data_IF_595142644558
#
_entry.id   IF_595142644558
#
_cell.length_a   1.000
_cell.length_b   1.000
_cell.length_c   1.000
_cell.angle_alpha   90.00
_cell.angle_beta   90.00
_cell.angle_gamma   90.00
#
_symmetry.space_group_name_H-M   'P 1'
#
loop_
_entity.id
_entity.type
_entity.pdbx_description
1 polymer ?
#
# COMPACT_ATOMS: atom_id res chain seq x y z
N UNK A 1 -3.04 20.43 -12.51
CA UNK A 1 -3.87 20.39 -11.65
C UNK A 1 -4.49 18.71 -12.16
N UNK A 2 -4.18 17.88 -11.10
CA UNK A 2 -4.57 16.45 -11.37
C UNK A 2 -5.47 16.27 -10.16
N UNK A 3 -6.30 15.15 -10.42
CA UNK A 3 -7.58 14.57 -9.16
C UNK A 3 -6.43 14.00 -8.26
N UNK A 4 -6.57 13.98 -7.01
CA UNK A 4 -6.17 13.26 -6.23
C UNK A 4 -4.97 12.31 -6.36
N UNK A 5 -4.07 12.14 -5.96
CA UNK A 5 -3.18 10.68 -6.05
C UNK A 5 -4.17 9.83 -5.03
N UNK A 6 -4.10 8.43 -5.65
CA UNK A 6 -4.67 7.74 -4.62
C UNK A 6 -3.19 6.31 -4.09
N UNK A 7 -2.90 5.86 -3.63
CA UNK A 7 -1.73 5.53 -2.67
C UNK A 7 -2.69 3.49 -2.28
N UNK A 8 -2.44 2.42 -3.27
CA UNK A 8 -3.30 1.73 -2.85
C UNK A 8 -2.24 0.41 -1.89
N UNK A 9 -1.65 0.65 -1.83
CA UNK A 9 -0.54 -0.48 -0.52
C UNK A 9 0.56 0.67 -0.19
N UNK A 10 0.74 0.12 1.48
CA UNK A 10 1.83 0.82 1.96
C UNK A 10 2.04 0.02 3.55
N UNK A 11 3.22 -0.06 3.82
CA UNK A 11 3.46 -0.47 5.40
C UNK A 11 3.66 1.12 5.66
N UNK A 12 3.39 1.83 6.79
CA UNK A 12 3.62 3.30 7.26
C UNK A 12 5.04 2.95 8.05
N UNK A 13 4.67 1.93 9.27
CA UNK A 13 5.33 1.92 10.37
C UNK A 13 7.34 1.79 9.62
N UNK A 14 7.47 1.01 8.23
CA UNK A 14 8.70 1.09 8.03
C UNK A 14 9.70 2.23 7.46
N UNK A 15 8.86 3.82 7.58
CA UNK A 15 9.67 4.61 7.51
C UNK A 15 10.75 4.96 8.20
N UNK A 16 10.66 3.30 9.70
CA UNK A 16 11.56 3.99 10.75
C UNK A 16 12.41 2.79 10.16
N UNK A 17 13.28 2.28 8.93
CA UNK A 17 14.29 1.42 8.47
C UNK A 17 14.18 1.30 7.51
N UNK A 18 13.96 2.54 6.56
CA UNK A 18 14.60 3.36 5.52
C UNK A 18 16.22 2.98 5.46
N UNK A 19 16.79 1.94 4.00
CA UNK A 19 18.08 1.91 4.02
C UNK A 19 18.56 1.41 5.01
N UNK A 20 18.31 0.59 6.23
CA UNK A 20 18.92 -0.68 6.76
C UNK A 20 19.83 -1.22 6.16
N UNK A 21 21.05 -1.02 6.64
CA UNK A 21 22.11 -2.09 5.95
C UNK A 21 22.09 -3.62 6.19
N UNK A 22 21.44 -3.89 7.57
CA UNK A 22 20.81 -5.12 7.58
C UNK A 22 20.20 -5.87 6.39
N UNK A 23 19.53 -5.15 5.91
CA UNK A 23 18.50 -4.80 4.81
C UNK A 23 18.87 -5.10 2.91
N UNK A 24 19.49 -4.38 2.99
CA UNK A 24 19.97 -3.94 1.96
C UNK A 24 20.46 -5.35 0.99
N UNK A 25 20.45 -5.09 -0.50
CA UNK A 25 21.00 -6.50 -1.15
C UNK A 25 20.67 -7.63 -1.10
N UNK A 26 19.03 -7.56 -0.57
CA UNK A 26 18.04 -9.09 -0.16
C UNK A 26 16.94 -9.22 -0.86
N UNK A 27 16.56 -10.14 -1.22
CA UNK A 27 15.12 -10.61 -1.75
C UNK A 27 14.36 -10.83 -0.57
N UNK A 28 12.83 -10.84 -1.11
CA UNK A 28 12.07 -11.08 -0.22
C UNK A 28 12.48 -11.33 0.91
N UNK A 29 12.30 -13.20 1.05
CA UNK A 29 12.58 -13.80 2.38
C UNK A 29 13.63 -13.40 3.62
N UNK A 30 15.02 -13.44 2.43
CA UNK A 30 16.38 -12.99 3.38
C UNK A 30 15.78 -11.63 4.21
N UNK A 31 15.23 -10.45 3.59
CA UNK A 31 15.40 -9.21 3.91
C UNK A 31 13.57 -9.66 5.01
N UNK A 32 12.88 -10.16 4.46
CA UNK A 32 11.72 -10.10 6.00
C UNK A 32 12.18 -10.56 7.24
N UNK A 33 13.46 -11.92 7.26
CA UNK A 33 14.32 -12.88 8.42
C UNK A 33 14.82 -10.87 9.03
N UNK A 34 15.47 -10.48 8.38
CA UNK A 34 16.44 -9.42 8.70
C UNK A 34 15.45 -8.23 9.54
N UNK A 35 14.32 -8.28 9.24
CA UNK A 35 13.52 -6.95 9.60
C UNK A 35 12.68 -7.37 10.45
N UNK A 36 11.73 -8.29 10.64
CA UNK A 36 10.90 -8.84 11.39
C UNK A 36 11.53 -8.24 13.15
N UNK A 37 12.73 -8.79 13.56
CA UNK A 37 13.44 -8.39 14.72
C UNK A 37 13.53 -7.13 14.83
N UNK A 38 13.59 -6.39 14.13
CA UNK A 38 13.61 -5.13 14.11
C UNK A 38 12.37 -4.60 13.99
N UNK A 39 11.44 -4.55 13.60
CA UNK A 39 9.95 -4.47 13.72
C UNK A 39 9.09 -5.16 14.66
N UNK A 40 9.35 -5.84 15.53
CA UNK A 40 9.14 -6.19 16.83
C UNK A 40 9.36 -5.48 17.99
N UNK A 41 9.78 -4.51 17.92
CA UNK A 41 10.26 -3.21 18.43
C UNK A 41 9.75 -2.13 18.52
N UNK A 42 8.45 -2.15 17.90
CA UNK A 42 7.42 -1.06 17.26
C UNK A 42 6.93 -0.95 19.08
N UNK A 43 6.74 0.12 19.22
CA UNK A 43 6.00 0.82 20.09
C UNK A 43 4.90 2.07 20.06
N UNK A 44 3.32 2.14 20.64
CA UNK A 44 2.58 3.24 20.15
C UNK A 44 3.33 4.12 19.70
N UNK A 45 4.52 5.00 20.13
CA UNK A 45 5.35 6.23 19.96
C UNK A 45 5.78 6.11 18.58
N UNK A 46 6.89 5.01 17.97
CA UNK A 46 7.36 5.16 16.89
C UNK A 46 6.15 4.67 15.84
N UNK A 47 5.24 3.79 15.99
CA UNK A 47 4.39 3.94 15.15
C UNK A 47 3.47 5.51 14.42
N UNK A 48 2.91 5.90 15.48
CA UNK A 48 2.90 6.80 15.74
C UNK A 48 3.80 8.32 15.06
N UNK A 49 4.79 7.79 14.59
CA UNK A 49 5.97 8.90 14.24
C UNK A 49 6.26 8.27 12.75
N UNK A 50 6.36 7.23 12.42
CA UNK A 50 6.37 6.86 10.90
C UNK A 50 5.04 6.65 10.22
N UNK A 51 3.85 6.77 10.81
CA UNK A 51 2.45 6.60 10.22
C UNK A 51 2.31 8.28 9.79
N UNK A 52 2.92 9.31 10.85
CA UNK A 52 2.96 10.56 10.95
C UNK A 52 3.63 11.27 9.48
N UNK A 53 5.57 10.44 9.27
CA UNK A 53 6.30 10.73 7.91
C UNK A 53 5.44 9.93 6.53
N UNK A 54 4.83 8.63 6.81
CA UNK A 54 4.70 8.54 5.76
C UNK A 54 3.60 9.20 5.07
N UNK A 55 2.47 9.57 5.91
CA UNK A 55 1.16 10.05 5.38
C UNK A 55 1.46 12.18 4.58
N UNK A 56 2.70 12.02 5.27
CA UNK A 56 2.93 13.40 5.35
C UNK A 56 3.67 13.54 4.09
N UNK A 57 4.29 12.60 3.81
CA UNK A 57 5.30 12.43 2.49
C UNK A 57 4.07 12.24 0.82
N UNK A 58 3.04 11.23 1.69
CA UNK A 58 2.51 11.33 0.45
C UNK A 58 1.76 12.41 0.31
N UNK A 59 0.98 13.49 1.36
CA UNK A 59 0.23 14.33 1.27
C UNK A 59 1.25 15.41 0.20
N UNK A 60 2.37 15.34 0.64
CA UNK A 60 3.04 16.28 -0.03
C UNK A 60 3.80 15.94 -1.66
N UNK A 61 3.36 14.57 -1.98
CA UNK A 61 3.44 14.30 -3.61
C UNK A 61 2.47 14.11 -3.88
N UNK A 62 1.32 14.67 -3.46
CA UNK A 62 -0.26 14.97 -4.21
C UNK A 62 -1.23 14.06 -4.01
N UNK A 63 -0.83 13.26 -2.87
CA UNK A 63 -1.40 12.34 -2.66
C UNK A 63 -2.81 12.50 -1.66
N UNK A 64 -3.75 12.49 -2.16
CA UNK A 64 -5.30 12.45 -1.25
C UNK A 64 -5.92 11.40 -0.39
N UNK A 65 -5.65 10.18 -0.92
CA UNK A 65 -6.38 8.95 -0.37
C UNK A 65 -5.06 8.10 -0.09
N UNK A 66 -4.52 6.94 1.01
CA UNK A 66 -4.00 6.10 1.37
C UNK A 66 -4.57 4.64 1.91
N UNK A 67 -3.98 3.90 1.54
CA UNK A 67 -4.24 2.38 2.58
C UNK A 67 -2.75 2.44 3.26
N UNK A 68 -2.90 1.96 4.06
CA UNK A 68 -2.07 0.89 4.80
C UNK A 68 -2.08 -0.47 5.04
N UNK A 69 -0.99 -1.43 4.97
CA UNK A 69 -0.95 -2.91 5.60
C UNK A 69 -0.42 -3.13 6.60
N UNK A 70 -0.75 -3.19 7.74
CA UNK A 70 -0.57 -2.95 9.01
C UNK A 70 -0.59 -4.71 9.56
N UNK A 71 0.57 -5.07 10.23
CA UNK A 71 0.52 -6.82 10.06
C UNK A 71 1.35 -7.07 11.24
N UNK A 72 2.15 -5.75 12.14
CA UNK A 72 3.28 -6.29 12.77
C UNK A 72 2.52 -5.98 14.06
N UNK A 73 2.15 -6.77 15.04
CA UNK A 73 1.46 -6.51 16.28
C UNK A 73 2.38 -7.23 17.98
N UNK A 74 3.36 -6.37 18.20
CA UNK A 74 4.43 -6.99 19.56
C UNK A 74 3.54 -6.51 20.26
N UNK A 75 3.62 -7.01 21.57
CA UNK A 75 2.95 -6.91 22.85
C UNK A 75 2.97 -5.72 23.12
N UNK A 76 2.20 -4.65 23.28
CA UNK A 76 1.92 -3.36 23.76
C UNK A 76 1.46 -2.59 22.62
N UNK A 77 1.11 -2.89 21.20
CA UNK A 77 0.66 -2.22 20.59
C UNK A 77 -0.38 -2.76 19.82
N UNK A 78 -1.51 -3.57 20.55
CA UNK A 78 -3.29 -3.59 20.15
C UNK A 78 -3.77 -2.96 19.79
N UNK A 79 -3.51 -1.16 20.00
CA UNK A 79 -4.25 -0.54 19.25
C UNK A 79 -3.70 0.68 18.27
N UNK A 80 -2.94 -0.36 17.65
CA UNK A 80 -1.78 0.22 16.24
C UNK A 80 -2.92 0.74 15.13
N UNK A 81 -4.13 0.44 14.59
CA UNK A 81 -5.22 1.05 13.65
C UNK A 81 -5.76 2.09 14.41
N UNK A 82 -5.89 2.38 15.73
CA UNK A 82 -6.39 4.14 16.71
C UNK A 82 -5.67 4.57 15.87
N UNK A 83 -4.22 4.35 15.92
CA UNK A 83 -2.85 5.22 16.24
C UNK A 83 -2.82 5.81 14.78
N UNK A 84 -3.05 4.86 13.82
CA UNK A 84 -3.35 5.74 12.38
C UNK A 84 -3.99 6.51 11.79
N UNK A 85 -5.51 6.27 12.70
CA UNK A 85 -6.61 6.83 12.49
C UNK A 85 -6.28 8.15 13.26
N UNK A 86 -5.93 8.10 14.02
CA UNK A 86 -6.03 9.31 15.15
C UNK A 86 -4.73 10.16 14.31
N UNK A 87 -3.76 9.54 13.49
CA UNK A 87 -2.89 10.28 12.48
C UNK A 87 -3.53 10.92 11.38
N UNK A 88 -4.09 10.10 10.97
CA UNK A 88 -4.64 9.92 9.16
C UNK A 88 -5.46 11.70 9.54
N UNK A 89 -6.82 11.55 10.71
CA UNK A 89 -7.37 12.61 10.53
C UNK A 89 -6.43 14.14 11.62
N UNK A 90 -5.32 13.91 11.93
CA UNK A 90 -4.38 15.25 12.51
C UNK A 90 -4.48 15.51 10.71
N UNK A 91 -3.76 14.79 10.04
CA UNK A 91 -3.13 15.13 8.59
C UNK A 91 -4.22 16.23 7.97
N UNK A 92 -5.60 15.15 7.91
CA UNK A 92 -6.95 15.15 6.93
C UNK A 92 -6.88 14.50 5.64
N UNK A 93 -5.18 13.56 5.75
CA UNK A 93 -5.63 12.76 4.57
C UNK A 93 -6.49 11.71 4.89
N UNK A 94 -7.46 11.17 3.54
CA UNK A 94 -8.08 10.18 3.55
C UNK A 94 -7.50 8.56 3.61
N UNK A 95 -8.07 7.69 4.06
CA UNK A 95 -7.55 6.34 4.26
C UNK A 95 -8.32 5.03 4.43
N UNK A 96 -7.90 4.18 3.57
CA UNK A 96 -8.37 2.81 3.91
C UNK A 96 -7.75 2.21 4.63
N UNK A 97 -7.13 1.65 5.70
CA UNK A 97 -6.16 1.32 6.91
C UNK A 97 -6.77 -0.40 6.87
N UNK A 98 -5.71 -1.00 7.18
CA UNK A 98 -6.13 -2.72 7.03
C UNK A 98 -5.60 -2.68 8.14
N UNK A 99 -6.66 -3.37 9.16
CA UNK A 99 -6.17 -4.76 9.82
C UNK A 99 -5.43 -5.97 9.57
N UNK A 100 -4.27 -5.43 9.56
CA UNK A 100 -3.65 -6.70 8.68
C UNK A 100 -3.24 -7.67 9.77
N UNK A 101 -2.62 -9.04 9.60
CA UNK A 101 -2.37 -10.48 10.68
C UNK A 101 -1.21 -10.81 10.16
N UNK A 102 -1.08 -12.32 11.01
CA UNK A 102 0.15 -13.10 11.03
C UNK A 102 -0.21 -14.15 12.23
N UNK A 103 -0.72 -15.06 12.16
CA UNK A 103 -0.70 -16.55 12.83
C UNK A 103 0.21 -17.22 12.80
N UNK A 104 0.87 -17.31 11.57
CA UNK A 104 1.73 -18.42 11.24
C UNK A 104 3.30 -17.89 11.49
N UNK A 105 3.86 -18.63 13.10
CA UNK A 105 5.35 -18.49 13.22
C UNK A 105 6.44 -19.18 12.69
N UNK A 106 7.41 -18.96 12.93
CA UNK A 106 8.59 -19.89 12.34
C UNK A 106 8.58 -21.25 12.57
N UNK A 107 7.93 -21.31 14.00
CA UNK A 107 7.45 -22.71 14.49
C UNK A 107 6.44 -23.78 13.75
N UNK A 108 5.54 -23.40 13.15
CA UNK A 108 4.54 -23.72 12.27
C UNK A 108 4.70 -23.63 10.91
N UNK A 109 5.87 -23.44 10.44
CA UNK A 109 7.14 -23.22 9.13
C UNK A 109 6.67 -22.22 8.37
N UNK A 110 6.42 -21.06 9.05
CA UNK A 110 5.96 -19.32 8.80
C UNK A 110 7.31 -18.60 8.86
N UNK A 111 7.56 -17.65 8.56
CA UNK A 111 8.59 -16.49 8.35
C UNK A 111 8.73 -15.81 9.99
N UNK A 112 7.92 -15.08 10.27
CA UNK A 112 7.60 -13.62 11.05
C UNK A 112 8.08 -14.90 12.36
N UNK A 113 8.52 -14.23 13.23
CA UNK A 113 9.06 -14.56 14.58
C UNK A 113 8.00 -14.78 15.51
N UNK A 114 8.23 -15.56 16.37
CA UNK A 114 6.48 -15.70 17.55
C UNK A 114 6.16 -14.15 18.24
N UNK A 115 7.91 -13.54 18.57
CA UNK A 115 7.16 -11.98 18.94
C UNK A 115 6.17 -11.20 18.33
N UNK A 116 5.76 -11.49 16.90
CA UNK A 116 5.44 -11.00 15.89
C UNK A 116 3.50 -11.27 15.64
N UNK A 117 3.66 -12.38 16.35
CA UNK A 117 2.17 -13.23 15.48
C UNK A 117 0.91 -13.31 16.68
N UNK A 118 0.05 -13.20 16.33
CA UNK A 118 -0.68 -12.99 17.38
C UNK A 118 -1.94 -14.92 17.09
N UNK A 119 -2.89 -14.50 18.08
CA UNK A 119 -3.79 -16.16 18.08
C UNK A 119 -5.06 -15.91 17.03
N UNK A 120 -5.80 -16.60 16.71
CA UNK A 120 -6.61 -16.36 15.78
C UNK A 120 -7.86 -15.29 16.22
N UNK A 121 -8.26 -16.03 17.51
CA UNK A 121 -9.05 -15.02 18.52
C UNK A 121 -9.20 -13.99 18.33
N UNK A 122 -7.99 -13.37 18.80
CA UNK A 122 -7.54 -12.11 19.20
C UNK A 122 -7.42 -11.49 17.58
N UNK A 123 -6.73 -11.90 16.93
CA UNK A 123 -6.78 -11.19 15.19
C UNK A 123 -8.06 -11.13 14.98
N UNK A 124 -9.49 -12.15 15.22
CA UNK A 124 -10.66 -11.67 14.78
C UNK A 124 -11.80 -10.86 15.38
N UNK A 125 -11.40 -10.82 16.72
CA UNK A 125 -11.99 -9.77 17.72
C UNK A 125 -11.38 -8.67 17.71
N UNK A 126 -10.48 -8.41 17.35
CA UNK A 126 -9.72 -7.23 17.04
C UNK A 126 -10.05 -6.47 15.80
N UNK A 127 -10.04 -7.23 14.78
CA UNK A 127 -10.62 -6.98 13.59
C UNK A 127 -11.97 -6.32 13.69
N UNK A 128 -13.08 -7.25 14.11
CA UNK A 128 -14.24 -6.82 14.91
C UNK A 128 -14.70 -5.49 15.52
N UNK A 129 -13.61 -4.88 16.25
CA UNK A 129 -13.19 -3.78 16.91
C UNK A 129 -12.76 -2.66 16.31
N UNK A 130 -11.91 -2.96 14.89
CA UNK A 130 -11.79 -1.46 14.46
C UNK A 130 -12.52 -1.47 13.51
N UNK A 131 -13.14 -2.14 12.57
CA UNK A 131 -14.24 -2.43 11.57
C UNK A 131 -15.80 -1.31 12.39
N UNK A 132 -16.24 -1.68 13.50
CA UNK A 132 -17.24 -0.99 14.33
C UNK A 132 -16.98 0.28 14.45
N UNK A 133 -15.69 0.33 15.09
CA UNK A 133 -15.26 1.72 15.88
C UNK A 133 -15.11 2.99 14.68
N UNK A 134 -14.24 2.31 13.49
CA UNK A 134 -13.68 3.50 12.68
C UNK A 134 -14.28 3.54 10.79
N UNK A 135 -14.71 2.23 10.70
CA UNK A 135 -15.12 2.06 9.63
C UNK A 135 -16.96 3.10 8.96
N UNK A 136 -16.12 4.12 8.19
CA UNK A 136 -17.36 4.95 7.82
C UNK A 136 -18.16 4.46 6.27
N UNK A 137 -19.40 4.63 6.28
CA UNK A 137 -19.81 4.31 4.81
C UNK A 137 -20.13 5.80 4.22
N UNK A 138 -20.21 5.40 2.89
CA UNK A 138 -20.48 6.32 1.35
C UNK A 138 -19.28 7.65 1.07
N UNK A 139 -19.71 8.32 0.31
CA UNK A 139 -18.64 8.31 -0.31
C UNK A 139 -18.38 9.41 -0.28
N UNK A 140 -18.68 10.28 1.43
CA UNK A 140 -17.81 10.95 2.06
C UNK A 140 -17.04 10.78 2.77
N UNK A 141 -16.71 9.28 3.09
CA UNK A 141 -15.89 8.73 4.46
C UNK A 141 -14.12 8.72 4.30
N UNK A 142 -13.83 9.27 4.94
CA UNK A 142 -12.61 9.80 5.24
C UNK A 142 -11.62 8.37 5.95
N UNK A 143 -12.42 7.78 6.52
CA UNK A 143 -11.85 6.31 7.51
C UNK A 143 -12.64 4.86 7.11
N UNK A 144 -11.70 4.34 5.87
CA UNK A 144 -12.65 2.78 6.05
C UNK A 144 -11.55 2.09 6.33
N UNK A 145 -12.19 0.74 6.99
CA UNK A 145 -10.98 -0.54 7.39
C UNK A 145 -11.33 -1.38 6.27
N UNK A 146 -10.20 -2.09 6.00
CA UNK A 146 -10.31 -3.38 5.59
C UNK A 146 -9.43 -4.36 6.30
N UNK A 147 -9.68 -5.40 5.87
CA UNK A 147 -9.39 -6.92 6.60
C UNK A 147 -7.99 -7.72 5.71
N UNK A 148 -7.11 -7.52 6.30
CA UNK A 148 -5.57 -8.03 5.41
C UNK A 148 -4.50 -8.76 6.17
N UNK A 149 -5.29 -9.80 5.88
CA UNK A 149 -3.66 -11.00 6.82
C UNK A 149 -2.77 -10.79 5.56
N UNK A 150 -1.22 -11.18 6.32
CA UNK A 150 -0.23 -10.59 5.40
C UNK A 150 0.40 -11.02 4.48
N UNK A 151 -0.25 -12.51 4.12
CA UNK A 151 0.20 -13.29 2.93
C UNK A 151 0.13 -14.78 3.04
N UNK A 152 0.06 -15.42 2.21
CA UNK A 152 0.08 -17.60 2.46
C UNK A 152 1.28 -17.93 2.65
N UNK A 153 2.16 -17.79 3.18
CA UNK A 153 3.13 -18.07 4.10
C UNK A 153 3.15 -17.56 5.29
N UNK A 154 2.43 -16.88 6.06
CA UNK A 154 2.52 -15.83 7.25
C UNK A 154 1.38 -15.78 7.76
N UNK A 155 0.28 -16.71 6.97
CA UNK A 155 -1.31 -16.71 8.03
C UNK A 155 -1.23 -18.42 7.71
N UNK A 156 -2.41 -19.28 8.87
CA UNK A 156 -2.93 -20.00 8.69
C UNK A 156 -4.32 -20.25 7.82
N UNK A 157 -4.50 -20.98 6.88
CA UNK A 157 -5.85 -21.27 6.21
C UNK A 157 -7.18 -20.81 7.30
N UNK A 158 -7.01 -21.27 8.38
CA UNK A 158 -8.29 -20.95 9.58
C UNK A 158 -8.77 -19.62 9.16
N UNK A 159 -7.25 -18.75 9.51
CA UNK A 159 -7.90 -17.33 9.56
C UNK A 159 -8.18 -16.68 7.94
N UNK A 160 -7.44 -17.38 7.09
CA UNK A 160 -7.55 -16.59 6.12
C UNK A 160 -9.09 -17.09 5.47
N UNK A 161 -9.86 -17.94 5.99
CA UNK A 161 -11.49 -18.47 5.64
C UNK A 161 -12.21 -17.31 6.68
N UNK A 162 -12.06 -17.19 7.93
CA UNK A 162 -12.40 -16.44 8.91
C UNK A 162 -12.24 -15.12 8.48
N UNK A 163 -10.93 -14.73 7.88
CA UNK A 163 -11.49 -13.15 7.52
C UNK A 163 -11.99 -12.84 6.37
N UNK A 164 -12.07 -13.98 5.31
CA UNK A 164 -13.14 -13.46 4.17
C UNK A 164 -14.58 -13.20 4.99
N UNK A 165 -15.27 -14.47 5.81
CA UNK A 165 -16.59 -14.55 6.33
C UNK A 165 -16.76 -13.40 7.24
N UNK A 166 -15.33 -12.66 7.98
CA UNK A 166 -15.85 -11.47 8.45
C UNK A 166 -16.09 -10.31 7.65
N UNK A 167 -15.19 -10.01 6.67
CA UNK A 167 -15.08 -9.13 5.52
C UNK A 167 -16.39 -9.40 4.66
N UNK A 168 -17.03 -10.52 4.41
CA UNK A 168 -18.45 -10.64 4.14
C UNK A 168 -19.67 -10.12 4.97
N UNK A 169 -19.56 -10.36 6.48
CA UNK A 169 -20.40 -9.91 7.07
C UNK A 169 -20.96 -8.23 7.67
N UNK A 170 -19.63 -7.41 8.05
CA UNK A 170 -19.04 -5.78 7.70
C UNK A 170 -19.05 -5.61 6.75
N UNK A 171 -19.34 -5.86 5.10
CA UNK A 171 -19.21 -5.56 3.77
C UNK A 171 -17.98 -4.27 3.98
N UNK A 172 -16.81 -5.00 4.23
CA UNK A 172 -15.58 -4.30 4.19
C UNK A 172 -14.64 -5.65 3.03
N UNK A 173 -13.27 -4.41 2.77
CA UNK A 173 -12.60 -4.88 1.76
C UNK A 173 -11.83 -6.26 2.37
N UNK A 174 -10.86 -6.80 0.84
CA UNK A 174 -10.04 -7.71 1.99
C UNK A 174 -8.84 -6.97 0.84
N UNK A 175 -7.76 -7.29 1.93
CA UNK A 175 -5.83 -7.15 1.34
C UNK A 175 -5.26 -8.11 1.05
N UNK A 176 -4.58 -8.67 0.64
CA UNK A 176 -3.34 -9.38 1.05
C UNK A 176 -1.95 -9.50 -0.22
N UNK A 177 -0.62 -9.23 0.16
CA UNK A 177 0.40 -9.86 -0.54
C UNK A 177 -0.05 -11.20 -1.42
N UNK A 178 0.45 -11.53 -2.63
CA UNK A 178 0.25 -12.41 -3.49
C UNK A 178 0.72 -12.14 -4.85
N UNK A 179 1.42 -13.20 -5.21
CA UNK A 179 2.27 -13.78 -6.44
C UNK A 179 3.22 -12.84 -6.56
N UNK A 180 3.97 -12.82 -5.49
CA UNK A 180 5.04 -11.71 -5.72
C UNK A 180 6.37 -12.56 -5.97
N UNK A 181 6.67 -13.42 -5.68
CA UNK A 181 8.07 -13.95 -5.89
C UNK A 181 7.97 -15.77 -6.12
N UNK A 182 8.52 -16.11 -6.86
CA UNK A 182 8.70 -17.79 -7.31
C UNK A 182 8.94 -18.65 -5.64
N UNK A 183 9.17 -17.76 -4.95
CA UNK A 183 9.53 -19.00 -3.28
C UNK A 183 8.13 -18.82 -2.76
N UNK A 184 7.05 -17.82 -2.77
CA UNK A 184 5.58 -17.84 -2.57
C UNK A 184 5.17 -18.85 -3.65
N UNK A 185 5.10 -18.77 -4.66
CA UNK A 185 4.57 -19.89 -5.32
C UNK A 185 4.93 -21.42 -5.15
N UNK A 186 6.04 -21.54 -4.91
CA UNK A 186 6.75 -23.03 -4.10
C UNK A 186 6.38 -22.92 -2.60
N UNK A 187 6.16 -22.51 -1.99
CA UNK A 187 5.98 -22.42 -0.47
C UNK A 187 4.15 -22.65 -0.56
N UNK A 188 3.30 -22.36 -1.32
CA UNK A 188 1.88 -22.79 -1.61
C UNK A 188 1.54 -23.83 -2.35
N UNK A 189 2.93 -24.36 -3.09
CA UNK A 189 2.75 -25.93 -4.08
C UNK A 189 3.31 -27.01 -2.62
N UNK A 190 4.27 -26.53 -1.93
CA UNK A 190 4.37 -27.34 -1.06
C UNK A 190 3.21 -27.49 0.54
N UNK A 191 2.95 -26.57 0.40
CA UNK A 191 1.98 -26.50 2.05
C UNK A 191 0.43 -27.11 1.80
N UNK A 192 0.26 -26.48 0.80
CA UNK A 192 -1.15 -26.49 0.33
C UNK A 192 -1.31 -27.09 -1.02
N UNK A 193 -0.18 -27.61 -2.30
CA UNK A 193 -0.66 -28.46 -2.97
C UNK A 193 -0.96 -27.75 -4.30
N UNK A 194 -1.37 -26.49 -4.22
CA UNK A 194 -1.78 -25.38 -5.05
C UNK A 194 -0.91 -24.28 -5.45
N UNK A 195 -1.00 -23.22 -6.48
CA UNK A 195 -0.67 -22.22 -6.51
C UNK A 195 -1.27 -21.15 -6.04
N UNK A 196 -0.72 -19.97 -5.48
CA UNK A 196 -1.11 -18.91 -4.48
C UNK A 196 -2.77 -18.09 -4.76
N UNK A 197 -3.39 -18.26 -5.74
CA UNK A 197 -4.48 -17.63 -6.29
C UNK A 197 -5.95 -18.91 -6.34
N UNK A 198 -5.12 -20.28 -6.63
CA UNK A 198 -5.78 -21.48 -6.41
C UNK A 198 -6.23 -21.11 -4.69
N UNK A 199 -5.37 -21.28 -4.07
CA UNK A 199 -5.14 -21.12 -2.72
C UNK A 199 -6.20 -20.08 -2.22
N UNK A 200 -6.04 -19.23 -2.51
CA UNK A 200 -6.60 -17.67 -2.01
C UNK A 200 -8.29 -17.72 -2.61
N UNK A 201 -8.46 -18.24 -3.42
CA UNK A 201 -10.16 -18.68 -4.12
C UNK A 201 -10.42 -20.14 -3.00
N UNK A 202 -9.85 -21.32 -2.66
CA UNK A 202 -10.48 -22.12 -2.01
C UNK A 202 -10.74 -21.33 -0.66
N UNK A 203 -10.00 -20.51 -0.27
CA UNK A 203 -10.18 -19.68 1.31
C UNK A 203 -11.69 -18.50 0.78
N UNK A 204 -12.08 -18.71 -0.23
CA UNK A 204 -13.30 -17.44 -0.45
C UNK A 204 -12.55 -16.15 -0.61
N UNK A 205 -11.93 -15.94 -1.11
CA UNK A 205 -11.16 -14.51 -1.38
C UNK A 205 -11.36 -13.86 -2.86
N UNK A 206 -11.75 -14.66 -3.81
CA UNK A 206 -11.64 -14.44 -5.10
C UNK A 206 -12.89 -13.55 -5.43
N UNK A 207 -12.74 -12.22 -5.45
CA UNK A 207 -14.24 -11.52 -5.56
C UNK A 207 -13.63 -9.95 -5.67
N UNK A 208 -15.03 -8.90 -5.98
CA UNK A 208 -14.75 -7.72 -6.48
C UNK A 208 -14.48 -6.99 -5.03
N UNK A 209 -14.44 -8.08 -3.84
CA UNK A 209 -13.87 -7.06 -2.58
C UNK A 209 -12.42 -7.20 -2.65
N UNK A 210 -11.65 -7.63 -3.37
CA UNK A 210 -10.62 -8.07 -3.21
C UNK A 210 -8.95 -6.95 -4.10
N UNK A 211 -8.36 -7.00 -3.24
CA UNK A 211 -6.96 -6.07 -3.77
C UNK A 211 -5.96 -6.76 -3.37
N UNK A 212 -5.15 -7.26 -4.47
CA UNK A 212 -3.65 -7.93 -3.85
C UNK A 212 -2.41 -6.57 -4.14
N UNK A 213 -1.86 -6.98 -3.13
CA UNK A 213 -0.03 -6.35 -3.31
C UNK A 213 0.83 -7.10 -4.49
N UNK A 214 1.59 -6.41 -5.14
CA UNK A 214 2.44 -7.10 -6.37
C UNK A 214 1.76 -7.78 -7.32
N UNK A 215 1.54 -9.14 -7.72
CA UNK A 215 1.04 -9.98 -8.56
C UNK A 215 1.54 -9.81 -9.99
N UNK A 216 2.92 -10.13 -9.70
CA UNK A 216 3.94 -10.47 -10.62
C UNK A 216 3.91 -11.64 -11.41
N UNK A 217 3.49 -12.98 -10.76
CA UNK A 217 3.76 -14.29 -10.84
C UNK A 217 2.04 -15.08 -11.05
N UNK A 218 1.40 -14.15 -11.81
CA UNK A 218 -0.07 -15.14 -12.38
C UNK A 218 0.33 -15.28 -13.82
N UNK A 219 -0.44 -16.46 -13.87
CA UNK A 219 -0.56 -16.93 -15.34
C UNK A 219 -1.64 -16.23 -16.32
N UNK A 220 -1.52 -16.50 -17.63
CA UNK A 220 -2.64 -15.66 -17.94
C UNK A 220 -4.07 -16.44 -17.83
N UNK A 221 -4.19 -17.44 -17.19
CA UNK A 221 -5.59 -18.28 -16.93
C UNK A 221 -6.24 -17.81 -15.60
N UNK A 222 -4.70 -17.34 -14.68
CA UNK A 222 -5.33 -16.56 -13.13
C UNK A 222 -5.39 -15.34 -13.54
N UNK A 223 -4.82 -14.54 -14.30
CA UNK A 223 -5.37 -12.87 -14.89
C UNK A 223 -6.56 -12.64 -15.27
N UNK A 224 -7.04 -14.22 -16.02
CA UNK A 224 -8.55 -13.83 -16.41
C UNK A 224 -9.68 -14.05 -15.59
N UNK A 225 -9.19 -15.39 -14.34
CA UNK A 225 -10.26 -15.37 -12.94
C UNK A 225 -10.10 -14.46 -12.20
N UNK A 226 -8.90 -13.72 -11.93
CA UNK A 226 -9.10 -12.53 -11.50
C UNK A 226 -9.77 -11.32 -12.06
N UNK A 227 -10.21 -11.25 -13.59
CA UNK A 227 -10.72 -9.82 -14.56
C UNK A 227 -12.07 -10.71 -13.84
N UNK A 228 -12.62 -11.79 -14.33
CA UNK A 228 -14.08 -12.42 -14.17
C UNK A 228 -14.78 -12.04 -12.60
N UNK A 229 -13.50 -11.79 -11.88
CA UNK A 229 -13.96 -11.60 -10.20
C UNK A 229 -13.73 -10.57 -10.12
N UNK A 230 -13.50 -9.44 -10.81
CA UNK A 230 -13.17 -8.27 -10.81
C UNK A 230 -12.57 -7.94 -9.34
N UNK A 231 -11.82 -8.68 -9.16
CA UNK A 231 -10.44 -8.59 -8.59
C UNK A 231 -9.32 -7.60 -8.99
N UNK A 232 -8.87 -6.51 -8.06
CA UNK A 232 -7.90 -5.44 -8.19
C UNK A 232 -6.58 -5.48 -7.69
N UNK A 233 -5.34 -5.26 -8.74
CA UNK A 233 -3.87 -5.02 -8.08
C UNK A 233 -2.90 -3.86 -8.21
N UNK A 234 -2.68 -4.64 -6.70
CA UNK A 234 -1.67 -2.69 -6.74
C UNK A 234 -0.40 -3.19 -6.83
N UNK A 235 -0.11 -2.21 -7.93
CA UNK A 235 1.05 -2.20 -8.45
C UNK A 235 2.16 -1.78 -8.08
N UNK A 236 3.65 -2.40 -7.64
CA UNK A 236 4.45 -1.54 -6.79
C UNK A 236 5.84 -1.69 -7.13
N UNK A 237 5.88 -1.05 -8.33
CA UNK A 237 6.93 -0.76 -9.14
C UNK A 237 8.49 -0.58 -8.69
N UNK A 238 8.20 0.18 -8.12
CA UNK A 238 9.62 0.59 -6.95
C UNK A 238 10.24 -0.29 -6.02
N UNK A 239 9.36 -0.95 -5.38
CA UNK A 239 9.33 -2.57 -4.52
C UNK A 239 9.73 -3.59 -5.55
N UNK A 240 9.27 -3.63 -6.09
CA UNK A 240 9.72 -4.51 -7.23
C UNK A 240 10.82 -4.49 -7.79
N UNK A 241 11.53 -4.25 -7.79
CA UNK A 241 12.66 -3.57 -8.45
C UNK A 241 13.56 -3.74 -7.08
N UNK A 242 13.53 -3.13 -6.57
CA UNK A 242 14.75 -3.03 -5.05
C UNK A 242 14.75 -4.29 -4.65
N UNK A 243 13.55 -5.00 -4.19
CA UNK A 243 13.61 -6.68 -3.98
C UNK A 243 13.93 -7.81 -5.37
N UNK A 244 14.00 -6.88 -6.50
CA UNK A 244 14.30 -8.23 -7.56
C UNK A 244 13.18 -8.84 -7.46
N UNK A 245 12.25 -8.46 -7.34
CA UNK A 245 10.72 -9.85 -7.49
C UNK A 245 10.26 -9.88 -8.96
N UNK A 246 10.66 -8.72 -9.90
CA UNK A 246 10.14 -9.04 -11.20
C UNK A 246 9.23 -7.71 -11.29
N UNK A 247 8.73 -8.15 -12.71
CA UNK A 247 7.49 -7.35 -13.67
C UNK A 247 6.18 -7.42 -13.31
N UNK A 248 5.50 -6.65 -12.91
CA UNK A 248 3.92 -6.89 -13.22
C UNK A 248 3.57 -7.66 -14.25
N UNK A 249 2.68 -7.55 -15.04
CA UNK A 249 1.72 -8.07 -16.60
C UNK A 249 1.15 -7.17 -16.49
N UNK A 250 1.04 -5.90 -16.20
CA UNK A 250 0.00 -4.48 -16.19
C UNK A 250 -0.86 -5.04 -17.45
N UNK A 251 -0.72 -4.78 -18.24
CA UNK A 251 -1.04 -4.67 -19.74
C UNK A 251 -1.92 -6.06 -19.93
N UNK A 252 -1.47 -7.03 -19.86
CA UNK A 252 -2.22 -8.30 -20.06
C UNK A 252 -3.10 -8.60 -18.88
N UNK A 253 -2.65 -8.47 -17.32
CA UNK A 253 -4.36 -7.81 -16.44
C UNK A 253 -5.41 -7.12 -16.84
N UNK A 254 -4.66 -5.40 -17.72
CA UNK A 254 -5.82 -4.84 -18.06
C UNK A 254 -6.78 -5.34 -19.14
N UNK A 255 -5.99 -5.79 -19.99
CA UNK A 255 -7.05 -7.06 -21.01
C UNK A 255 -7.86 -8.07 -20.44
N UNK A 256 -7.33 -8.68 -19.44
CA UNK A 256 -7.83 -9.80 -18.64
C UNK A 256 -9.52 -9.09 -17.71
N UNK A 257 -9.47 -7.11 -17.52
CA UNK A 257 -10.55 -6.86 -17.25
C UNK A 257 -10.02 -6.60 -15.53
N UNK A 258 -8.40 -6.80 -15.34
CA UNK A 258 -8.69 -6.37 -13.83
C UNK A 258 -8.12 -5.11 -13.65
N UNK A 259 -8.87 -4.36 -13.01
CA UNK A 259 -8.21 -2.95 -12.35
C UNK A 259 -6.75 -2.93 -11.81
N UNK A 260 -5.76 -2.09 -12.30
CA UNK A 260 -4.68 -1.40 -11.76
C UNK A 260 -4.66 0.02 -11.16
N UNK A 261 -4.01 -0.43 -9.66
CA UNK A 261 -3.64 0.71 -9.26
C UNK A 261 -2.28 0.51 -8.66
N UNK A 262 -2.02 1.59 -8.27
CA UNK A 262 -0.28 2.19 -7.62
C UNK A 262 -0.15 1.83 -6.15
N UNK A 263 1.00 1.33 -5.66
CA UNK A 263 0.97 1.45 -4.09
C UNK A 263 2.92 1.88 -3.97
N UNK A 264 2.57 2.56 -2.91
CA UNK A 264 4.21 2.96 -2.99
C UNK A 264 5.14 1.92 -2.20
N UNK A 265 4.40 1.05 -1.41
CA UNK A 265 5.01 0.10 -0.67
C UNK A 265 5.44 0.60 0.46
N UNK A 266 6.04 -0.52 1.42
CA UNK A 266 6.86 0.04 2.42
C UNK A 266 8.09 0.60 2.29
N UNK A 267 8.61 1.41 3.18
CA UNK A 267 9.76 2.67 3.26
C UNK A 267 10.80 1.58 3.58
N UNK A 268 10.64 0.28 3.64
CA UNK A 268 12.12 -0.50 3.79
C UNK A 268 12.19 -1.32 2.57
N UNK A 269 11.67 -1.36 1.31
CA UNK A 269 11.66 -1.59 -0.52
C UNK A 269 11.52 -0.38 -0.95
N UNK A 270 10.59 0.36 -0.81
CA UNK A 270 11.16 1.91 -1.50
C UNK A 270 11.40 2.66 -1.05
N UNK A 271 11.75 3.19 0.09
CA UNK A 271 12.70 4.17 0.57
C UNK A 271 11.86 5.09 1.08
N UNK A 272 10.85 4.98 0.20
CA UNK A 272 10.17 6.56 -0.03
C UNK A 272 8.82 6.69 0.34
N UNK A 273 7.80 7.75 0.36
CA UNK A 273 6.17 7.38 0.36
C UNK A 273 6.09 8.46 -0.93
N UNK A 274 6.35 8.55 -1.80
CA UNK A 274 6.40 9.49 -3.32
C UNK A 274 5.66 8.98 -3.85
N UNK A 275 4.04 8.81 -4.06
CA UNK A 275 3.78 8.20 -5.19
C UNK A 275 4.10 8.84 -6.48
N UNK A 276 3.97 10.02 -6.58
CA UNK A 276 4.67 10.90 -8.22
C UNK A 276 6.20 9.74 -8.56
N UNK A 277 6.79 10.01 -7.55
CA UNK A 277 7.97 8.78 -7.71
C UNK A 277 7.53 7.49 -8.67
N UNK A 278 6.57 6.47 -7.66
CA UNK A 278 5.87 5.53 -7.81
C UNK A 278 5.36 5.16 -9.36
N UNK A 279 4.46 6.73 -9.53
CA UNK A 279 4.17 7.07 -11.42
C UNK A 279 5.48 6.85 -12.30
N UNK A 280 6.28 7.94 -11.99
CA UNK A 280 7.30 7.95 -12.58
C UNK A 280 8.21 6.25 -13.01
N UNK A 281 8.27 5.76 -11.90
CA UNK A 281 9.12 4.20 -11.82
C UNK A 281 7.93 2.90 -12.25
N UNK A 282 6.63 3.34 -12.62
CA UNK A 282 5.92 2.17 -12.74
C UNK A 282 5.52 2.57 -14.54
N UNK A 283 5.79 3.87 -14.83
CA UNK A 283 6.25 4.08 -16.47
C UNK A 283 7.14 3.66 -16.72
N UNK A 284 8.49 3.73 -16.42
CA UNK A 284 9.95 3.23 -16.87
C UNK A 284 9.66 1.68 -17.02
N UNK A 285 9.20 1.27 -15.58
CA UNK A 285 9.45 -0.10 -16.07
C UNK A 285 8.61 -1.28 -16.78
N UNK A 286 7.22 -0.41 -16.79
CA UNK A 286 6.33 -1.01 -18.07
C UNK A 286 6.84 -0.50 -19.37
N UNK A 287 6.80 0.55 -19.41
CA UNK A 287 7.79 0.36 -20.63
C UNK A 287 8.52 0.16 -21.41
N UNK A 288 9.86 -0.22 -20.17
CA UNK A 288 11.17 -1.48 -21.17
C UNK A 288 9.90 -2.47 -21.30
N UNK A 289 9.88 -2.85 -20.62
CA UNK A 289 8.89 -4.17 -20.98
C UNK A 289 8.02 -4.57 -22.17
N UNK A 290 6.86 -3.34 -22.48
CA UNK A 290 6.14 -3.54 -23.38
C UNK A 290 6.50 -2.63 -24.74
N UNK A 291 7.75 -1.60 -25.00
CA UNK A 291 7.72 -1.04 -25.83
C UNK A 291 6.98 0.67 -25.40
N UNK A 292 7.48 1.80 -26.28
CA UNK A 292 7.13 2.86 -26.71
C UNK A 292 5.25 3.24 -26.94
N UNK A 293 5.09 2.58 -27.75
CA UNK A 293 3.97 2.50 -27.84
C UNK A 293 2.40 1.80 -27.02
N UNK A 294 2.84 0.64 -26.52
CA UNK A 294 2.23 -0.08 -25.64
C UNK A 294 1.75 1.09 -24.43
N UNK A 295 2.91 1.73 -23.28
CA UNK A 295 2.71 2.38 -22.27
C UNK A 295 2.96 3.73 -22.38
N UNK A 296 2.25 4.59 -21.74
CA UNK A 296 2.76 6.13 -22.30
C UNK A 296 2.45 6.94 -20.60
N UNK A 297 2.98 8.26 -20.03
CA UNK A 297 2.72 8.42 -19.46
C UNK A 297 1.21 8.90 -18.38
N UNK A 298 0.49 8.90 -19.54
CA UNK A 298 -0.97 9.31 -19.10
C UNK A 298 -1.75 7.74 -18.33
N UNK A 299 -1.17 6.53 -18.88
CA UNK A 299 -1.47 5.24 -18.68
C UNK A 299 -1.18 5.69 -17.24
N UNK A 300 0.25 5.22 -16.60
CA UNK A 300 0.71 5.66 -15.68
C UNK A 300 0.08 6.86 -14.19
N UNK A 301 -0.40 7.70 -14.48
CA UNK A 301 -1.10 8.61 -14.04
C UNK A 301 -2.62 8.44 -13.87
N UNK A 302 -2.92 7.40 -14.68
CA UNK A 302 -4.52 6.92 -14.97
C UNK A 302 -4.34 5.42 -14.00
N UNK A 303 -3.53 4.68 -13.52
CA UNK A 303 -3.14 3.86 -12.76
C UNK A 303 -2.84 4.50 -11.05
N UNK A 304 -2.35 5.79 -10.79
CA UNK A 304 -2.29 6.24 -10.27
C UNK A 304 -3.46 7.25 -9.46
N UNK A 305 -5.08 7.17 -10.57
CA UNK A 305 -6.14 7.85 -10.28
C UNK A 305 -6.96 7.04 -10.14
N UNK A 306 -7.57 6.76 -11.45
CA UNK A 306 -8.69 6.30 -11.43
C UNK A 306 -9.17 4.65 -11.62
N UNK A 307 -7.33 4.45 -11.92
CA UNK A 307 -7.05 2.91 -11.62
C UNK A 307 -6.91 3.11 -9.91
N UNK A 308 -6.48 3.39 -9.64
CA UNK A 308 -6.44 3.10 -8.08
C UNK A 308 -7.34 3.41 -7.23
N UNK A 309 -8.38 4.71 -7.40
CA UNK A 309 -9.83 4.65 -6.86
C UNK A 309 -10.89 2.97 -7.73
N UNK A 310 -10.51 2.36 -8.51
CA UNK A 310 -11.17 1.38 -8.74
C UNK A 310 -10.46 -0.18 -7.70
N UNK A 311 -9.48 0.07 -7.87
CA UNK A 311 -8.79 -0.98 -6.77
C UNK A 311 -9.01 -0.96 -5.79
N UNK A 312 -9.07 0.18 -5.12
CA UNK A 312 -9.55 0.45 -3.32
C UNK A 312 -11.18 0.59 -3.09
N UNK A 313 -12.03 0.53 -4.34
CA UNK A 313 -13.74 0.20 -4.87
C UNK A 313 -13.96 1.96 -4.46
N UNK A 314 -12.96 2.83 -4.70
CA UNK A 314 -13.96 4.23 -4.54
C UNK A 314 -14.03 5.03 -5.82
N UNK A 315 -14.79 4.87 -6.68
CA UNK A 315 -15.51 5.36 -7.79
C UNK A 315 -15.00 6.75 -7.92
N UNK A 316 -15.90 7.16 -6.57
CA UNK A 316 -15.98 8.52 -6.55
C UNK A 316 -14.97 9.55 -6.73
N UNK A 317 -13.61 8.81 -6.45
CA UNK A 317 -12.31 9.19 -6.63
C UNK A 317 -11.23 8.77 -7.78
N UNK A 318 -10.27 9.95 -7.67
CA UNK A 318 -9.27 10.02 -8.92
C UNK A 318 -9.70 10.38 -10.26
N UNK A 319 -10.77 11.06 -10.30
CA UNK A 319 -11.45 11.96 -11.54
C UNK A 319 -11.82 13.51 -10.70
N UNK A 320 -11.62 14.25 -11.70
CA UNK A 320 -12.01 15.71 -11.42
C UNK A 320 -13.29 15.96 -12.96
N UNK A 321 -14.78 15.64 -12.32
CA UNK A 321 -15.88 15.85 -12.36
C UNK A 321 -17.03 15.98 -11.49
N UNK A 322 -18.49 16.28 -11.78
CA UNK A 322 -19.36 17.48 -11.51
C UNK A 322 -19.79 16.05 -10.62
N UNK A 323 -19.62 16.14 -9.16
CA UNK A 323 -20.59 14.84 -8.48
C UNK A 323 -19.29 13.81 -8.07
N UNK A 324 -17.77 14.21 -7.82
CA UNK A 324 -16.82 13.48 -7.35
C UNK A 324 -16.34 14.06 -6.23
N UNK A 325 -15.41 13.54 -5.61
CA UNK A 325 -15.16 14.16 -4.49
C UNK A 325 -14.30 15.14 -4.61
N UNK A 326 -13.67 16.55 -4.11
CA UNK A 326 -12.80 17.32 -3.82
C UNK A 326 -11.62 17.22 -3.94
N UNK A 327 -11.37 16.54 -3.84
CA UNK A 327 -9.56 15.66 -4.21
C UNK A 327 -8.97 15.96 -5.36
N UNK A 328 -8.07 16.92 -5.13
CA UNK A 328 -6.93 17.55 -5.80
C UNK A 328 -5.69 17.95 -5.39
N UNK A 329 -4.76 17.77 -6.69
CA UNK A 329 -3.25 18.10 -6.62
C UNK A 329 -2.85 18.54 -7.40
N UNK A 330 -2.30 20.09 -6.97
CA UNK A 330 -1.94 21.22 -7.54
C UNK A 330 -0.14 21.03 -7.80
N UNK A 331 0.31 21.20 -9.05
CA UNK A 331 2.10 21.14 -9.12
C UNK A 331 2.06 22.41 -9.71
N UNK A 332 3.00 22.92 -9.43
CA UNK A 332 3.85 24.08 -10.30
C UNK A 332 5.28 23.89 -11.30
N UNK A 333 5.34 24.14 -12.18
CA UNK A 333 5.63 23.95 -13.14
C UNK A 333 7.05 25.24 -13.48
N UNK A 334 7.04 26.27 -12.30
CA UNK A 334 8.49 26.82 -12.46
C UNK A 334 9.69 26.37 -11.85
N UNK A 335 10.18 25.10 -11.84
CA UNK A 335 11.28 25.05 -11.20
C UNK A 335 12.41 24.66 -12.73
N UNK A 336 13.46 24.73 -12.31
CA UNK A 336 14.76 23.96 -13.15
C UNK A 336 14.55 23.02 -13.96
N UNK A 337 13.56 21.68 -13.43
CA UNK A 337 13.45 20.25 -14.06
C UNK A 337 12.43 20.57 -15.23
N UNK A 338 11.62 21.68 -15.40
CA UNK A 338 10.39 21.70 -15.46
C UNK A 338 10.56 22.77 -16.84
N UNK A 339 11.68 23.41 -16.95
CA UNK A 339 12.37 24.41 -18.05
C UNK A 339 12.76 23.50 -19.32
N UNK A 340 11.17 24.31 -20.50
CA UNK A 340 11.65 23.84 -21.78
C UNK A 340 10.93 22.95 -22.24
N UNK A 341 10.12 22.29 -21.07
CA UNK A 341 8.60 21.27 -21.24
C UNK A 341 7.73 22.06 -22.46
N UNK A 342 7.67 21.07 -23.30
CA UNK A 342 6.05 21.06 -24.27
C UNK A 342 4.86 21.07 -23.93
N UNK A 343 4.63 19.61 -23.07
CA UNK A 343 3.34 19.11 -22.61
C UNK A 343 3.63 18.79 -21.38
N UNK A 344 2.69 19.85 -20.26
CA UNK A 344 3.17 20.10 -18.54
C UNK A 344 2.55 18.92 -17.75
N UNK A 345 1.75 18.21 -18.78
CA UNK A 345 1.27 16.48 -18.06
C UNK A 345 2.02 15.39 -17.98
N UNK A 346 2.96 15.50 -19.60
CA UNK A 346 4.09 14.63 -19.64
C UNK A 346 5.57 15.20 -18.86
N UNK A 347 5.47 16.64 -18.75
CA UNK A 347 6.79 17.06 -17.50
C UNK A 347 6.45 16.08 -16.14
N UNK A 348 5.12 16.10 -15.77
CA UNK A 348 5.43 15.90 -14.54
C UNK A 348 5.96 13.99 -14.11
N UNK A 349 5.23 13.33 -15.37
CA UNK A 349 6.40 12.17 -14.79
C UNK A 349 7.46 11.82 -15.46
N UNK A 350 7.72 12.64 -16.60
CA UNK A 350 8.96 12.45 -17.45
C UNK A 350 9.98 13.32 -16.93
N UNK A 351 9.92 14.43 -16.25
CA UNK A 351 10.85 15.63 -15.04
C UNK A 351 10.96 14.90 -14.19
N UNK A 352 10.11 14.64 -13.45
CA UNK A 352 9.99 13.80 -12.21
C UNK A 352 9.50 14.95 -11.19
N UNK A 353 8.30 14.95 -11.46
CA UNK A 353 7.09 15.68 -10.46
C UNK A 353 7.70 14.76 -8.94
N UNK A 354 7.50 15.71 -7.82
CA UNK A 354 8.18 15.02 -6.87
C UNK A 354 7.22 15.77 -5.31
N UNK A 355 6.65 17.13 -5.54
CA UNK A 355 6.30 17.98 -4.85
C UNK A 355 4.92 18.51 -5.16
N UNK A 356 4.13 18.40 -4.35
CA UNK A 356 2.60 19.06 -5.50
C UNK A 356 2.88 20.36 -4.23
N UNK A 357 2.67 21.43 -4.91
CA UNK A 357 2.39 22.90 -4.54
C UNK A 357 1.40 22.97 -3.17
N UNK A 358 -0.10 22.54 -3.80
CA UNK A 358 -1.23 22.78 -3.12
C UNK A 358 -1.72 21.12 -3.26
N UNK A 359 -2.44 20.61 -2.12
CA UNK A 359 -3.36 19.50 -1.82
C UNK A 359 -4.86 19.29 -1.33
N UNK A 360 -5.75 19.61 -2.05
CA UNK A 360 -7.39 19.18 -1.53
C UNK A 360 -7.78 17.99 -0.56
N UNK A 361 -8.35 17.59 0.43
CA UNK A 361 -8.45 16.67 0.54
C UNK A 361 -10.37 17.18 0.70
N UNK A 362 -11.25 16.09 0.27
CA UNK A 362 -12.39 16.50 0.82
C UNK A 362 -13.13 18.41 0.89
N UNK A 363 -12.45 18.77 -0.27
CA UNK A 363 -13.04 20.45 -0.32
C UNK A 363 -11.70 20.80 0.32
N UNK A 364 -10.85 20.44 1.65
CA UNK A 364 -10.35 21.49 2.57
C UNK A 364 -8.63 21.21 2.17
N UNK A 365 -7.86 22.50 2.12
CA UNK A 365 -6.64 22.86 1.95
C UNK A 365 -5.66 21.60 2.79
N UNK A 366 -4.83 20.51 2.17
CA UNK A 366 -4.10 19.71 3.58
C UNK A 366 -2.81 19.98 3.16
N UNK A 367 -2.44 20.50 2.36
CA UNK A 367 -1.20 21.07 1.89
C UNK A 367 -1.10 22.52 1.13
N UNK A 368 -0.53 23.56 1.58
CA UNK A 368 -0.35 25.14 0.94
C UNK A 368 0.91 25.24 0.79
N UNK A 369 1.31 25.59 -0.41
CA UNK A 369 2.89 26.28 -0.71
C UNK A 369 3.63 25.04 -0.54
N UNK A 370 3.51 23.91 -0.56
CA UNK A 370 4.20 22.80 -0.76
C UNK A 370 5.01 22.33 0.62
N UNK A 371 3.95 22.90 2.02
CA UNK A 371 3.81 22.41 3.37
C UNK A 371 3.19 22.26 4.01
N UNK A 372 2.51 21.20 5.06
CA UNK A 372 1.13 20.32 5.52
C UNK A 372 1.48 21.45 6.83
N UNK A 373 0.50 22.59 6.64
CA UNK A 373 -0.04 23.20 7.52
C UNK A 373 -0.19 22.84 9.15
N UNK A 374 0.40 23.13 10.00
CA UNK A 374 0.62 22.59 11.45
C UNK A 374 1.75 21.83 11.81
N UNK A 375 2.00 21.22 10.53
CA UNK A 375 3.40 19.79 10.90
C UNK A 375 4.67 20.61 10.93
N UNK A 376 5.25 20.46 12.22
CA UNK A 376 6.46 20.94 12.60
C UNK A 376 7.57 19.63 12.54
N UNK A 377 7.70 20.12 10.89
CA UNK A 377 8.82 19.23 10.06
C UNK A 377 10.44 18.96 10.71
N UNK A 378 10.61 20.15 11.23
CA UNK A 378 12.03 19.84 12.02
C UNK A 378 11.88 19.09 13.27
N UNK A 379 10.84 19.53 13.92
CA UNK A 379 11.00 18.58 15.22
C UNK A 379 10.15 17.00 14.63
N UNK A 380 9.48 16.87 13.72
CA UNK A 380 8.77 15.45 13.61
C UNK A 380 10.30 14.43 12.87
N UNK A 381 11.07 15.31 12.18
CA UNK A 381 12.43 14.64 11.23
C UNK A 381 12.84 14.23 12.87
N UNK A 382 13.65 15.17 13.62
CA UNK A 382 14.20 15.11 14.90
C UNK A 382 13.90 13.52 15.66
N UNK A 383 12.51 13.19 16.59
CA UNK A 383 11.66 12.51 16.54
C UNK A 383 11.94 10.95 15.75
N UNK A 384 11.17 11.18 15.07
CA UNK A 384 11.40 9.85 14.26
C UNK A 384 12.64 9.58 13.93
N UNK A 385 14.09 10.03 13.69
CA UNK A 385 15.72 9.46 13.29
C UNK A 385 15.72 9.20 14.68
N UNK A 386 15.32 9.77 16.32
CA UNK A 386 15.63 9.07 17.19
C UNK A 386 14.93 7.63 17.52
N UNK A 387 13.71 7.56 17.17
CA UNK A 387 13.01 6.35 16.96
C UNK A 387 13.49 5.32 16.19
N UNK A 388 14.12 5.94 14.90
CA UNK A 388 14.10 5.12 14.13
C UNK A 388 15.81 4.07 15.09
N UNK A 389 17.19 5.42 15.17
CA UNK A 389 18.06 4.57 15.83
C UNK A 389 17.93 4.08 17.23
N UNK A 390 16.51 4.06 17.97
CA UNK A 390 16.61 3.47 19.63
C UNK A 390 15.97 2.06 18.91
N UNK A 391 14.96 2.08 17.56
CA UNK A 391 14.71 0.88 16.98
C UNK A 391 15.57 -0.31 16.41
N UNK A 392 16.36 0.72 16.11
CA UNK A 392 17.78 0.04 15.35
C UNK A 392 18.99 -0.57 16.13
N UNK A 393 18.81 -0.49 17.12
CA UNK A 393 20.33 -0.47 18.43
C UNK A 393 19.97 -1.46 19.62
N UNK A 394 18.82 -2.55 19.22
CA UNK A 394 18.12 -3.38 20.59
C UNK A 394 18.07 -4.60 19.32
#
# INVERSE_FOLDING_TARGET
MLPGLINTHHHFYQTLTRALPAALNRGLFPWLQALYPVWARLTPEFLHLGATVAMSELLLSGCTTTTDHHYVFPAGLEDAIDIEVAAARRLGIRVLLTRGSMNRSQRDGGLPPDSVVQDEDTILADSERVVTKHHQRGEDAMVQIALAPCSPFSVTTSLMRATAALADRFDVRLHTHLAETEDENKFCEQMHGCRPLDYLEQCGWLSARTWLAHGIFFNPDEMKRLGLAKAAISHCACSNQILASGCCPVCEMEEAGVSIGLGVDGSASNDESNLMQEVRAAFLLQRARYGVERVSHKDALRWATKGSAACVGRPELGEIAVGKAADLALFKLDELRFSGHGDPLAALVLCGAHRADRVMVGGNWVVVDGTVPGLDVPDLIRRHSAAARAMHAG
#
